data_IF_926875640742
#
_entry.id   IF_926875640742
#
_cell.length_a   1.000
_cell.length_b   1.000
_cell.length_c   1.000
_cell.angle_alpha   90.00
_cell.angle_beta   90.00
_cell.angle_gamma   90.00
#
_symmetry.space_group_name_H-M   'P 1'
#
loop_
_entity.id
_entity.type
_entity.pdbx_description
1 polymer ?
#
# COMPACT_ATOMS: atom_id res chain seq x y z
N UNK A 1 -9.86 -10.28 -48.44
CA UNK A 1 -9.93 -8.85 -47.38
C UNK A 1 -8.38 -9.51 -46.67
N UNK A 2 -7.15 -9.04 -47.69
CA UNK A 2 -6.19 -9.28 -47.32
C UNK A 2 -5.77 -8.26 -45.98
N UNK A 3 -4.99 -8.99 -44.79
CA UNK A 3 -4.73 -8.15 -43.41
C UNK A 3 -3.63 -6.94 -44.21
N UNK A 4 -3.35 -5.94 -44.08
CA UNK A 4 -1.94 -5.21 -44.19
C UNK A 4 -0.73 -5.66 -43.27
N UNK A 5 -0.01 -6.14 -43.99
CA UNK A 5 1.07 -6.76 -42.82
C UNK A 5 1.00 -6.03 -42.23
N UNK A 6 2.06 -6.21 -41.02
CA UNK A 6 2.24 -5.61 -39.68
C UNK A 6 3.31 -4.61 -40.25
N UNK A 7 3.89 -3.54 -39.74
CA UNK A 7 4.78 -2.39 -39.70
C UNK A 7 6.01 -3.28 -39.82
N UNK A 8 7.04 -3.53 -40.43
CA UNK A 8 8.23 -3.48 -40.40
C UNK A 8 8.62 -3.77 -38.78
N UNK A 9 8.73 -4.94 -38.30
CA UNK A 9 9.62 -5.19 -37.05
C UNK A 9 11.08 -5.03 -36.52
N UNK A 10 11.69 -3.94 -38.41
CA UNK A 10 12.75 -3.38 -37.85
C UNK A 10 13.70 -2.50 -36.58
N UNK A 11 12.72 -1.69 -36.16
CA UNK A 11 13.38 -0.89 -34.99
C UNK A 11 13.08 -1.77 -33.41
N UNK A 12 12.21 -2.51 -33.40
CA UNK A 12 12.34 -3.63 -31.95
C UNK A 12 13.44 -4.40 -32.49
N UNK A 13 13.96 -5.02 -33.18
CA UNK A 13 15.28 -5.70 -34.06
C UNK A 13 16.38 -4.62 -33.36
N UNK A 14 16.40 -3.97 -33.59
CA UNK A 14 17.58 -2.72 -33.63
C UNK A 14 17.83 -2.30 -32.27
N UNK A 15 16.41 -2.06 -31.36
CA UNK A 15 16.61 -1.57 -30.17
C UNK A 15 17.19 -2.49 -29.18
N UNK A 16 16.27 -3.73 -29.86
CA UNK A 16 16.85 -5.11 -28.66
C UNK A 16 18.48 -5.02 -28.98
N UNK A 17 19.06 -4.60 -30.04
CA UNK A 17 20.93 -4.91 -30.04
C UNK A 17 21.19 -3.65 -28.98
N UNK A 18 20.74 -2.78 -28.92
CA UNK A 18 20.73 -1.79 -27.55
C UNK A 18 20.68 -2.19 -26.24
N UNK A 19 19.75 -3.10 -26.16
CA UNK A 19 18.98 -3.54 -24.72
C UNK A 19 20.24 -3.78 -23.62
N UNK A 20 21.16 -4.93 -23.99
CA UNK A 20 22.16 -5.17 -22.83
C UNK A 20 22.80 -4.00 -22.16
N UNK A 21 22.97 -2.94 -22.91
CA UNK A 21 23.63 -1.61 -23.12
C UNK A 21 22.76 -0.54 -21.71
N UNK A 22 21.51 -0.43 -22.05
CA UNK A 22 19.89 0.12 -21.83
C UNK A 22 19.55 -0.54 -20.22
N UNK A 23 19.57 -2.04 -20.18
CA UNK A 23 19.51 -2.22 -18.91
C UNK A 23 20.65 -2.63 -18.08
N UNK A 24 21.82 -2.62 -18.17
CA UNK A 24 22.92 -2.31 -17.07
C UNK A 24 22.82 -0.81 -16.55
N UNK A 25 22.57 0.51 -17.94
CA UNK A 25 22.82 1.67 -17.65
C UNK A 25 21.31 2.23 -16.62
N UNK A 26 20.51 1.54 -16.68
CA UNK A 26 19.57 1.40 -16.02
C UNK A 26 19.14 0.86 -14.85
N UNK A 27 19.74 -0.31 -14.34
CA UNK A 27 20.52 -0.62 -13.06
C UNK A 27 21.14 0.25 -11.92
N UNK A 28 22.28 0.71 -13.17
CA UNK A 28 23.47 1.14 -12.62
C UNK A 28 22.80 3.05 -12.40
N UNK A 29 21.47 3.75 -13.27
CA UNK A 29 21.35 5.11 -12.60
C UNK A 29 19.90 4.45 -11.43
N UNK A 30 19.56 3.61 -11.44
CA UNK A 30 18.24 3.20 -11.05
C UNK A 30 18.62 3.21 -9.08
N UNK A 31 20.34 2.76 -8.64
CA UNK A 31 20.65 1.81 -7.76
C UNK A 31 20.71 3.34 -6.74
N UNK A 32 20.67 4.62 -6.46
CA UNK A 32 20.51 5.69 -5.61
C UNK A 32 18.80 5.48 -5.35
N UNK A 33 18.22 5.05 -5.79
CA UNK A 33 16.71 5.27 -5.64
C UNK A 33 16.48 3.99 -4.29
N UNK A 34 15.19 4.35 -3.56
CA UNK A 34 14.80 3.72 -2.82
C UNK A 34 14.42 2.15 -3.24
N UNK A 35 14.40 1.27 -2.74
CA UNK A 35 14.64 -0.14 -3.15
C UNK A 35 12.84 -0.47 -3.68
N UNK A 36 12.21 -0.05 -2.83
CA UNK A 36 11.06 -0.27 -3.21
C UNK A 36 10.69 0.60 -4.45
N UNK A 37 11.10 0.94 -5.12
CA UNK A 37 11.10 2.37 -6.37
C UNK A 37 11.90 2.13 -7.01
N UNK A 38 12.69 0.88 -7.29
CA UNK A 38 13.52 0.39 -8.27
C UNK A 38 12.60 -0.04 -9.34
N UNK A 39 11.95 -1.17 -8.77
CA UNK A 39 11.40 -1.98 -9.80
C UNK A 39 10.10 -0.74 -10.39
N UNK A 40 9.38 0.06 -10.37
CA UNK A 40 8.91 0.65 -11.18
C UNK A 40 9.73 2.08 -11.76
N UNK A 41 10.51 2.15 -11.47
CA UNK A 41 11.56 2.98 -12.37
C UNK A 41 12.08 2.49 -13.56
N UNK A 42 12.56 1.11 -13.35
CA UNK A 42 13.34 0.41 -14.07
C UNK A 42 11.89 0.27 -15.28
N UNK A 43 11.18 -0.12 -14.99
CA UNK A 43 9.92 -0.63 -16.14
C UNK A 43 9.62 0.41 -16.79
N UNK A 44 9.52 2.03 -16.17
CA UNK A 44 9.11 3.26 -16.74
C UNK A 44 10.04 3.46 -17.64
N UNK A 45 11.24 3.79 -17.21
CA UNK A 45 12.73 3.67 -17.89
C UNK A 45 12.28 3.26 -19.49
N UNK A 46 12.61 1.84 -18.93
CA UNK A 46 12.42 1.04 -20.41
C UNK A 46 10.87 0.86 -21.51
N UNK A 47 10.01 1.34 -20.63
CA UNK A 47 8.69 1.82 -21.52
C UNK A 47 9.08 3.04 -22.50
N UNK A 48 9.74 4.39 -21.92
CA UNK A 48 10.09 5.67 -22.12
C UNK A 48 10.92 5.34 -22.98
N UNK A 49 12.40 4.65 -22.88
CA UNK A 49 13.67 3.93 -23.99
C UNK A 49 12.45 3.71 -25.50
N UNK A 50 11.81 2.44 -25.17
CA UNK A 50 11.16 2.21 -26.23
C UNK A 50 10.13 2.70 -26.96
N UNK A 51 9.30 4.05 -26.53
CA UNK A 51 8.77 5.03 -26.79
C UNK A 51 9.72 5.96 -27.91
N UNK A 52 10.89 6.63 -27.26
CA UNK A 52 11.08 7.49 -27.78
C UNK A 52 12.35 6.68 -28.88
N UNK A 53 12.65 5.33 -28.73
CA UNK A 53 13.58 4.78 -29.55
C UNK A 53 12.26 4.79 -30.88
N UNK A 54 11.24 4.39 -30.72
CA UNK A 54 10.29 4.10 -31.76
C UNK A 54 9.67 5.52 -32.85
N UNK A 55 9.67 6.34 -32.35
CA UNK A 55 9.71 7.69 -32.39
C UNK A 55 10.76 8.08 -33.52
N UNK A 56 11.82 7.82 -32.89
CA UNK A 56 13.79 8.01 -33.48
C UNK A 56 13.33 7.39 -34.43
N UNK A 57 13.03 6.01 -34.79
CA UNK A 57 13.18 5.17 -35.86
C UNK A 57 11.70 5.61 -36.65
N UNK A 58 10.93 6.25 -36.52
CA UNK A 58 9.62 6.38 -37.24
C UNK A 58 10.38 8.17 -37.52
N UNK A 59 11.41 8.80 -37.57
CA UNK A 59 11.38 9.78 -38.25
C UNK A 59 12.87 9.60 -39.16
N UNK A 60 13.23 8.37 -39.07
CA UNK A 60 14.26 8.18 -39.60
C UNK A 60 15.63 8.16 -38.99
N UNK A 61 15.39 8.62 -37.83
CA UNK A 61 16.16 9.23 -37.10
C UNK A 61 17.10 8.37 -35.82
N UNK A 62 16.94 6.47 -36.03
CA UNK A 62 17.49 5.73 -35.13
C UNK A 62 19.07 5.48 -35.11
N UNK A 63 19.69 6.32 -35.58
CA UNK A 63 20.86 5.65 -35.74
C UNK A 63 21.64 6.95 -35.14
N UNK A 64 20.86 7.59 -34.41
CA UNK A 64 21.18 8.76 -33.64
C UNK A 64 21.10 8.42 -31.63
N UNK A 65 20.25 6.93 -32.18
CA UNK A 65 19.98 6.55 -30.29
C UNK A 65 21.05 6.23 -29.78
N UNK A 66 21.55 6.48 -28.89
CA UNK A 66 22.57 5.74 -27.99
C UNK A 66 21.96 5.88 -26.96
N UNK A 67 22.47 4.62 -25.89
CA UNK A 67 21.52 4.04 -24.62
C UNK A 67 22.12 4.85 -23.58
N UNK A 68 22.93 5.68 -23.33
CA UNK A 68 23.13 6.60 -22.31
C UNK A 68 22.06 7.75 -22.13
N UNK A 69 22.17 8.17 -23.44
CA UNK A 69 21.13 9.31 -23.60
C UNK A 69 19.51 9.21 -23.54
N UNK A 70 18.88 7.85 -23.83
CA UNK A 70 17.87 7.69 -23.91
C UNK A 70 17.24 7.08 -22.07
N UNK A 71 18.35 6.41 -21.78
CA UNK A 71 18.18 5.50 -20.40
C UNK A 71 18.34 7.17 -19.65
N UNK A 72 18.78 8.46 -19.77
CA UNK A 72 18.76 9.51 -19.15
C UNK A 72 17.56 10.59 -19.16
N UNK A 73 17.24 9.91 -20.51
CA UNK A 73 16.06 10.91 -20.79
C UNK A 73 14.56 10.36 -20.05
N UNK A 74 14.69 8.48 -20.00
CA UNK A 74 13.70 7.68 -19.27
C UNK A 74 13.85 8.70 -17.55
N UNK A 75 14.90 8.25 -17.46
CA UNK A 75 14.97 9.03 -15.82
C UNK A 75 14.43 10.44 -15.26
N UNK A 76 14.83 11.00 -16.51
CA UNK A 76 14.41 12.59 -16.72
C UNK A 76 12.65 12.59 -16.51
N UNK A 77 12.18 11.41 -16.90
CA UNK A 77 10.57 11.34 -17.16
C UNK A 77 10.13 10.94 -15.72
N UNK A 78 10.87 9.80 -15.24
CA UNK A 78 10.14 9.19 -14.44
C UNK A 78 10.78 10.57 -12.92
N UNK A 79 11.57 11.35 -13.26
CA UNK A 79 11.88 11.73 -12.00
C UNK A 79 11.14 13.23 -11.96
N UNK A 80 10.82 13.46 -13.27
CA UNK A 80 9.45 14.37 -13.60
C UNK A 80 8.04 14.03 -12.85
N UNK A 81 7.42 12.40 -12.49
CA UNK A 81 6.35 12.26 -12.65
C UNK A 81 5.37 11.62 -14.03
N UNK A 82 6.49 12.05 -14.89
CA UNK A 82 6.17 11.78 -16.28
C UNK A 82 5.67 9.87 -16.63
N UNK A 83 5.15 9.18 -16.59
CA UNK A 83 4.87 8.12 -16.94
C UNK A 83 4.27 7.99 -18.27
N UNK A 84 4.67 6.68 -18.59
CA UNK A 84 3.97 6.36 -20.05
C UNK A 84 3.04 5.23 -19.74
N UNK A 85 1.71 5.82 -20.85
CA UNK A 85 0.19 4.94 -20.85
C UNK A 85 -0.35 5.10 -19.36
N UNK A 86 0.18 6.10 -18.64
CA UNK A 86 -0.28 6.93 -18.23
C UNK A 86 -1.22 8.19 -17.20
N UNK A 87 -1.88 8.65 -16.74
CA UNK A 87 -2.40 10.22 -16.66
C UNK A 87 -1.22 10.63 -15.63
N UNK A 88 -1.08 11.95 -15.65
CA UNK A 88 -0.30 12.18 -14.37
C UNK A 88 -1.28 12.28 -13.29
N UNK A 89 -1.48 11.43 -12.48
CA UNK A 89 -2.56 11.15 -11.43
C UNK A 89 -1.94 11.55 -10.28
N UNK A 90 -1.96 12.60 -10.02
CA UNK A 90 -2.14 13.24 -8.23
C UNK A 90 -2.76 12.71 -7.59
N UNK A 91 -3.72 11.81 -7.51
CA UNK A 91 -4.60 11.42 -6.76
C UNK A 91 -4.86 10.12 -6.53
N UNK A 92 -3.46 9.52 -7.17
CA UNK A 92 -2.53 8.07 -7.30
C UNK A 92 -1.78 7.97 -5.73
N UNK A 93 -2.03 7.70 -4.69
CA UNK A 93 -0.79 7.77 -3.42
C UNK A 93 0.13 7.13 -3.78
N UNK A 94 0.58 5.96 -4.71
CA UNK A 94 1.16 5.38 -4.77
C UNK A 94 2.31 6.27 -5.97
N UNK A 95 1.52 6.75 -6.51
CA UNK A 95 2.37 7.73 -7.86
C UNK A 95 3.94 8.52 -7.22
N UNK A 96 4.84 8.69 -7.53
CA UNK A 96 5.55 9.62 -7.67
C UNK A 96 4.92 10.89 -8.17
N UNK A 97 4.10 11.64 -8.55
CA UNK A 97 3.47 12.66 -8.94
C UNK A 97 2.24 13.21 -7.48
N UNK A 98 2.09 12.22 -6.74
CA UNK A 98 1.09 12.57 -5.73
C UNK A 98 2.42 12.71 -4.45
N UNK A 99 3.51 12.19 -4.35
CA UNK A 99 4.32 12.37 -3.18
C UNK A 99 5.22 14.02 -3.46
N UNK A 100 5.40 13.96 -4.80
CA UNK A 100 5.93 15.85 -5.21
C UNK A 100 4.89 16.69 -4.65
N UNK A 101 3.67 16.37 -5.49
CA UNK A 101 2.54 17.56 -5.17
C UNK A 101 2.53 17.42 -3.47
N UNK A 102 2.08 16.56 -2.30
CA UNK A 102 1.39 16.62 -1.08
C UNK A 102 2.54 16.75 0.16
N UNK A 103 3.77 16.60 -0.50
CA UNK A 103 5.36 16.46 0.31
C UNK A 103 4.80 15.12 1.17
N UNK A 104 4.49 14.40 0.90
CA UNK A 104 3.73 13.04 2.01
C UNK A 104 5.03 11.58 1.41
N UNK A 105 5.01 10.57 2.37
CA UNK A 105 5.44 9.86 1.62
C UNK A 105 4.92 8.55 2.06
N UNK A 106 4.65 7.62 1.04
CA UNK A 106 4.40 6.59 1.63
C UNK A 106 5.33 5.47 2.50
N UNK A 107 4.70 4.82 3.31
CA UNK A 107 4.88 3.52 4.23
C UNK A 107 4.86 2.49 4.72
N UNK A 108 5.69 1.69 4.64
CA UNK A 108 4.71 0.03 4.46
C UNK A 108 3.92 -0.07 5.78
N UNK A 109 2.62 -0.51 5.68
CA UNK A 109 2.51 -0.87 6.53
C UNK A 109 2.45 -1.98 7.65
N UNK A 110 3.60 -2.68 7.25
CA UNK A 110 4.23 -4.03 8.05
C UNK A 110 5.48 -3.11 8.59
N UNK A 111 5.79 -1.78 8.87
CA UNK A 111 6.50 -0.70 9.02
C UNK A 111 5.66 -0.37 10.56
N UNK A 112 4.66 -0.27 10.08
CA UNK A 112 3.11 0.23 11.29
C UNK A 112 3.33 -1.12 11.77
N UNK A 113 3.99 -1.12 12.90
CA UNK A 113 4.14 -2.98 13.84
C UNK A 113 2.69 -3.01 14.40
N UNK A 114 2.01 -2.13 14.68
CA UNK A 114 0.67 -1.75 15.57
C UNK A 114 -0.50 -2.06 14.64
N UNK A 115 -0.26 -2.05 13.57
CA UNK A 115 -1.75 -2.35 12.63
C UNK A 115 -2.21 -4.03 12.44
N UNK A 116 -1.08 -4.52 11.97
CA UNK A 116 -1.36 -6.11 11.63
C UNK A 116 -1.93 -7.18 12.19
N UNK A 117 -2.61 -6.56 13.68
CA UNK A 117 -3.26 -7.21 14.84
C UNK A 117 -4.79 -7.62 14.60
N UNK A 118 -5.31 -6.80 13.16
CA UNK A 118 -6.05 -7.01 12.60
C UNK A 118 -6.45 -8.56 11.57
N UNK A 119 -6.94 -9.39 12.37
CA UNK A 119 -6.96 -10.37 11.19
C UNK A 119 -7.50 -9.93 9.80
N UNK A 120 -6.94 -10.52 8.96
CA UNK A 120 -7.43 -10.67 7.51
C UNK A 120 -8.95 -11.13 7.10
N UNK A 121 -10.07 -9.06 7.24
CA UNK A 121 -10.94 -10.13 7.13
C UNK A 121 -11.12 -9.94 5.82
N UNK A 122 -11.38 -11.25 5.09
CA UNK A 122 -11.96 -11.57 3.61
C UNK A 122 -12.58 -11.31 3.09
N UNK A 123 -13.72 -10.34 3.55
CA UNK A 123 -15.36 -10.17 3.28
C UNK A 123 -15.11 -8.36 2.96
N UNK A 124 -14.30 -7.72 3.52
CA UNK A 124 -13.70 -6.61 3.90
C UNK A 124 -12.64 -5.84 2.54
N UNK A 125 -13.62 -4.87 1.52
CA UNK A 125 -13.26 -4.45 0.36
C UNK A 125 -12.08 -3.56 1.46
N UNK A 126 -10.32 -4.09 0.13
CA UNK A 126 -9.60 -3.00 0.96
C UNK A 126 -8.83 -1.72 1.61
N UNK A 127 -9.62 -0.92 0.77
CA UNK A 127 -10.24 0.50 1.36
C UNK A 127 -10.99 0.71 2.68
N UNK A 128 -11.67 -0.32 3.28
CA UNK A 128 -12.24 -0.49 4.06
C UNK A 128 -11.29 -0.53 5.40
N UNK A 129 -10.46 -2.20 5.14
CA UNK A 129 -9.53 -2.72 5.69
C UNK A 129 -8.32 -1.36 5.96
N UNK A 130 -8.00 -0.92 5.42
CA UNK A 130 -7.27 0.07 5.17
C UNK A 130 -7.74 1.55 6.06
N UNK A 131 -8.65 1.76 6.37
CA UNK A 131 -9.31 2.98 6.99
C UNK A 131 -9.13 2.57 8.66
N UNK A 132 -9.61 0.98 9.14
CA UNK A 132 -9.89 0.66 10.12
C UNK A 132 -8.06 0.28 10.37
N UNK A 133 -7.59 -0.09 9.78
CA UNK A 133 -6.07 -0.16 10.47
C UNK A 133 -5.73 1.25 11.01
N UNK A 134 -5.50 2.30 9.93
CA UNK A 134 -5.35 4.08 10.01
C UNK A 134 -5.90 3.83 11.66
N UNK A 135 -7.47 3.85 11.33
CA UNK A 135 -8.68 4.02 13.05
C UNK A 135 -8.19 3.43 14.26
N UNK A 136 -7.61 2.14 14.16
CA UNK A 136 -7.50 1.32 15.23
C UNK A 136 -5.81 1.84 15.76
N UNK A 137 -5.33 2.04 14.90
CA UNK A 137 -3.47 2.70 15.18
C UNK A 137 -3.78 4.13 16.21
N UNK A 138 -4.41 4.80 15.08
CA UNK A 138 -4.78 6.24 16.04
C UNK A 138 -5.41 6.03 17.62
N UNK A 139 -6.44 4.85 17.40
CA UNK A 139 -6.87 4.72 18.76
C UNK A 139 -6.20 3.78 19.91
N UNK A 140 -5.16 3.12 19.30
CA UNK A 140 -4.60 2.53 20.09
C UNK A 140 -3.46 3.38 20.92
N UNK A 141 -3.05 4.08 19.96
CA UNK A 141 -2.23 5.25 20.66
C UNK A 141 -2.49 6.34 21.86
N UNK A 142 -4.16 6.01 21.93
CA UNK A 142 -4.28 7.40 23.14
C UNK A 142 -4.88 5.91 24.33
N UNK A 143 -4.23 4.91 24.02
CA UNK A 143 -4.08 3.97 25.24
C UNK A 143 -3.26 4.28 26.53
N UNK A 144 -3.45 3.94 27.69
CA UNK A 144 -2.40 3.89 28.96
C UNK A 144 -1.17 2.45 27.93
N UNK A 145 -0.14 2.62 28.31
CA UNK A 145 0.70 1.64 28.03
C UNK A 145 0.53 0.46 28.13
N UNK A 146 -0.56 0.00 29.53
CA UNK A 146 -0.70 -1.14 30.06
C UNK A 146 -2.23 -1.53 29.55
N UNK A 147 -2.72 -0.85 29.10
CA UNK A 147 -4.13 -1.17 28.05
C UNK A 147 -3.86 -1.42 27.07
N UNK A 148 -2.78 -0.44 26.42
CA UNK A 148 -2.49 -0.67 24.62
C UNK A 148 -1.80 -2.30 24.51
N UNK A 149 -1.17 -2.82 25.87
CA UNK A 149 -0.34 -4.16 25.78
C UNK A 149 -1.28 -4.91 26.13
N UNK A 150 -2.78 -4.93 26.50
CA UNK A 150 -3.38 -5.56 26.89
C UNK A 150 -4.66 -5.81 25.29
N UNK A 151 -4.46 -5.18 24.74
CA UNK A 151 -5.47 -4.89 23.30
C UNK A 151 -4.86 -5.16 22.68
N UNK A 152 -3.38 -5.00 22.47
CA UNK A 152 -2.66 -5.84 21.58
C UNK A 152 -2.58 -7.06 21.50
N UNK A 153 -2.62 -8.09 22.95
CA UNK A 153 -3.51 -9.31 22.82
C UNK A 153 -4.00 -9.52 22.34
N UNK A 154 -5.26 -9.08 22.87
CA UNK A 154 -6.38 -9.62 22.07
C UNK A 154 -7.23 -9.39 20.86
N UNK A 155 -6.00 -8.41 20.52
CA UNK A 155 -6.75 -7.98 18.59
C UNK A 155 -5.76 -9.31 17.65
N UNK A 156 -4.34 -10.02 18.61
CA UNK A 156 -4.37 -10.96 18.01
C UNK A 156 -5.11 -12.33 17.93
N UNK A 157 -5.96 -12.18 18.39
CA UNK A 157 -6.96 -13.27 18.53
C UNK A 157 -6.50 -14.28 20.26
N UNK A 158 -5.79 -13.50 21.14
CA UNK A 158 -5.45 -14.16 22.17
C UNK A 158 -6.91 -14.45 22.88
N UNK A 159 -7.14 -15.68 23.59
CA UNK A 159 -8.31 -15.51 24.46
C UNK A 159 -8.32 -14.40 26.01
N UNK A 160 -9.56 -13.93 26.12
CA UNK A 160 -9.26 -13.12 26.98
C UNK A 160 -8.98 -13.88 28.54
N UNK A 161 -9.35 -14.91 28.36
CA UNK A 161 -8.99 -15.54 29.39
C UNK A 161 -7.73 -15.92 29.66
N UNK A 162 -6.46 -15.80 29.16
CA UNK A 162 -5.57 -15.95 29.01
C UNK A 162 -4.49 -14.23 28.96
N UNK A 163 -5.39 -13.84 28.25
CA UNK A 163 -5.21 -12.25 29.18
C UNK A 163 -4.99 -11.87 30.30
N UNK A 164 -6.77 -11.85 30.64
CA UNK A 164 -6.74 -11.78 31.93
C UNK A 164 -6.10 -12.51 32.91
N UNK A 165 -5.56 -13.81 32.66
CA UNK A 165 -4.47 -14.08 33.55
C UNK A 165 -2.78 -13.61 33.37
N UNK A 166 -2.21 -13.07 32.53
CA UNK A 166 -1.47 -12.65 32.12
C UNK A 166 -1.13 -11.12 32.59
N UNK A 167 -2.09 -10.52 32.65
CA UNK A 167 -2.28 -8.85 33.29
C UNK A 167 -2.81 -9.13 34.59
N UNK A 168 -3.27 -9.71 35.00
CA UNK A 168 -3.31 -10.43 37.11
C UNK A 168 -5.01 -9.61 36.96
N UNK A 169 -5.94 -9.68 36.19
CA UNK A 169 -7.41 -8.61 35.88
C UNK A 169 -8.19 -10.07 36.03
N UNK A 170 -9.58 -9.99 35.99
CA UNK A 170 -10.41 -11.05 35.60
C UNK A 170 -10.91 -10.27 34.06
N UNK A 171 -11.28 -11.33 33.66
CA UNK A 171 -11.75 -11.08 32.18
C UNK A 171 -13.07 -10.10 32.03
N UNK A 172 -13.99 -10.04 32.85
CA UNK A 172 -14.77 -9.06 32.75
C UNK A 172 -13.93 -7.22 33.18
N UNK A 173 -13.11 -7.45 33.77
CA UNK A 173 -12.38 -6.21 33.90
C UNK A 173 -11.42 -5.85 32.69
N UNK A 174 -10.59 -6.83 32.20
CA UNK A 174 -10.12 -6.51 30.67
C UNK A 174 -11.27 -6.11 29.43
N UNK A 175 -13.13 -6.94 29.63
CA UNK A 175 -13.58 -6.40 28.88
C UNK A 175 -13.91 -4.91 29.06
N UNK A 176 -14.29 -4.46 30.44
CA UNK A 176 -14.43 -3.19 30.52
C UNK A 176 -13.42 -1.84 30.29
N UNK A 177 -12.20 -2.52 30.76
CA UNK A 177 -11.21 -1.56 30.36
C UNK A 177 -11.10 -1.21 28.57
N UNK A 178 -11.22 -2.05 27.92
CA UNK A 178 -11.65 -2.31 26.58
C UNK A 178 -12.73 -1.64 25.97
N UNK A 179 -13.87 -1.94 26.62
CA UNK A 179 -15.10 -1.03 26.57
C UNK A 179 -15.19 0.40 26.74
N UNK A 180 -14.56 0.26 28.09
CA UNK A 180 -14.54 1.93 28.13
C UNK A 180 -13.45 2.79 27.76
N UNK A 181 -12.53 2.42 26.97
CA UNK A 181 -11.23 3.24 26.25
C UNK A 181 -11.68 3.26 24.97
N UNK A 182 -12.74 2.14 24.48
CA UNK A 182 -13.51 2.05 22.89
C UNK A 182 -14.17 2.93 22.46
N UNK A 183 -15.49 2.72 23.84
CA UNK A 183 -16.77 3.53 23.72
C UNK A 183 -16.63 5.37 24.14
N UNK A 184 -15.98 5.67 24.87
CA UNK A 184 -16.27 6.89 25.37
C UNK A 184 -15.07 7.90 24.77
N UNK A 185 -14.46 7.20 24.07
CA UNK A 185 -13.21 7.94 23.08
C UNK A 185 -13.56 7.75 21.32
N UNK A 186 -14.09 7.15 21.43
CA UNK A 186 -14.46 7.00 19.77
C UNK A 186 -16.23 8.07 19.52
N UNK A 187 -17.03 8.46 20.74
CA UNK A 187 -17.83 9.03 20.12
C UNK A 187 -17.76 10.06 20.44
N UNK A 188 -16.42 10.83 20.49
CA UNK A 188 -16.67 12.69 20.27
C UNK A 188 -15.64 12.47 18.17
N UNK A 189 -15.53 12.09 17.29
CA UNK A 189 -15.16 11.89 15.96
C UNK A 189 -16.08 12.01 15.44
N UNK A 190 -16.30 13.48 13.92
CA UNK A 190 -16.90 14.03 13.75
C UNK A 190 -17.93 13.00 12.22
N UNK A 191 -18.90 13.32 11.90
CA UNK A 191 -19.93 12.57 11.54
C UNK A 191 -19.74 11.65 9.92
N UNK A 192 -18.88 11.83 9.07
CA UNK A 192 -18.67 11.08 7.69
C UNK A 192 -18.67 9.75 8.12
N UNK A 193 -17.81 9.63 8.88
CA UNK A 193 -17.17 8.23 9.29
C UNK A 193 -18.25 7.12 10.36
N UNK A 194 -19.17 7.95 10.42
CA UNK A 194 -20.17 6.18 11.22
C UNK A 194 -20.46 4.97 11.02
N UNK A 195 -20.92 5.45 9.41
CA UNK A 195 -21.10 3.95 8.97
C UNK A 195 -19.94 3.01 8.86
N UNK A 196 -18.91 3.12 8.52
CA UNK A 196 -17.72 2.65 9.00
C UNK A 196 -17.56 2.44 10.43
N UNK A 197 -17.77 3.19 11.05
CA UNK A 197 -17.46 3.30 12.88
C UNK A 197 -18.72 2.31 13.19
N UNK A 198 -19.82 2.64 13.00
CA UNK A 198 -20.74 1.31 13.72
C UNK A 198 -20.33 0.40 13.27
N UNK A 199 -20.25 -0.19 11.72
CA UNK A 199 -19.93 -1.38 11.41
C UNK A 199 -18.39 -1.81 11.95
N UNK A 200 -17.70 -1.09 12.25
CA UNK A 200 -16.72 -1.74 12.63
C UNK A 200 -16.99 -1.75 14.58
N UNK A 201 -18.05 -1.23 14.98
CA UNK A 201 -18.26 -1.16 16.07
C UNK A 201 -19.25 -2.29 16.37
N UNK A 202 -19.83 -2.55 15.30
CA UNK A 202 -20.77 -3.82 15.15
C UNK A 202 -19.47 -5.32 14.74
N UNK A 203 -19.01 -4.85 14.42
CA UNK A 203 -17.50 -6.13 13.71
C UNK A 203 -17.04 -6.22 14.64
N UNK A 204 -16.22 -5.63 15.57
CA UNK A 204 -14.88 -5.70 16.67
C UNK A 204 -16.12 -5.85 17.82
N UNK A 205 -17.10 -5.54 18.27
CA UNK A 205 -17.44 -5.80 19.21
C UNK A 205 -18.27 -7.30 19.59
N UNK A 206 -18.72 -7.50 18.17
CA UNK A 206 -19.06 -8.99 17.73
C UNK A 206 -18.20 -9.88 17.65
N UNK A 207 -17.25 -9.55 17.51
CA UNK A 207 -15.65 -10.54 17.32
C UNK A 207 -14.92 -10.79 19.03
N UNK A 208 -15.55 -9.63 19.38
CA UNK A 208 -14.80 -9.37 20.96
C UNK A 208 -16.16 -10.24 21.74
N UNK A 209 -17.49 -10.36 20.99
CA UNK A 209 -18.87 -11.01 21.73
C UNK A 209 -18.27 -12.68 21.26
N UNK A 210 -18.21 -12.99 20.17
CA UNK A 210 -18.08 -14.40 19.19
C UNK A 210 -16.68 -15.18 19.94
N UNK A 211 -15.62 -14.31 20.53
CA UNK A 211 -14.58 -15.02 21.05
C UNK A 211 -14.57 -15.36 22.67
N UNK A 212 -15.68 -15.07 23.14
CA UNK A 212 -15.84 -15.06 24.72
C UNK A 212 -17.37 -15.49 24.92
N UNK A 213 -18.42 -15.79 24.32
CA UNK A 213 -19.31 -16.23 25.35
C UNK A 213 -19.67 -17.63 24.48
N UNK A 214 -19.35 -18.55 25.52
CA UNK A 214 -20.35 -20.36 25.05
C UNK A 214 -21.34 -19.80 25.16
N UNK A 215 -22.03 -20.20 24.17
CA UNK A 215 -23.77 -20.49 23.67
C UNK A 215 -23.38 -21.99 24.33
N UNK A 216 -23.46 -21.79 26.03
CA UNK A 216 -24.00 -22.94 26.77
C UNK A 216 -25.97 -22.28 26.68
N UNK A 217 -25.84 -22.95 25.52
CA UNK A 217 -27.49 -23.42 25.62
C UNK A 217 -27.76 -24.97 26.02
N UNK A 218 -28.28 -24.64 27.03
CA UNK A 218 -29.30 -25.34 28.09
C UNK A 218 -30.04 -26.69 27.03
N UNK A 219 -29.22 -27.74 27.19
CA UNK A 219 -29.38 -28.91 27.41
C UNK A 219 -28.97 -29.71 28.45
#
# INVERSE_FOLDING_TARGET
MSIPAPPSRTWQADLLTLWPQIERQTEFAVRKLHPSERDEARQSIFACVAVAYAQLAAQGRAALAFPGPLVAYGLRQYQAGRLIGGRMNSRDVGSRRWRQVSGQRSASLAECQETLALVDQRRAPPAEIACLRIDFAAWLGTLSARDRRLTRQLARGEETRHVAARFRLSAGRVMSRVKGAFGERLKSREPPQQKAEVALRCKLLNWFVMLDMPISIMI
#
